data_IF_547306409276
#
_entry.id   IF_547306409276
#
_cell.length_a   1.000
_cell.length_b   1.000
_cell.length_c   1.000
_cell.angle_alpha   90.00
_cell.angle_beta   90.00
_cell.angle_gamma   90.00
#
_symmetry.space_group_name_H-M   'P 1'
#
loop_
_entity.id
_entity.type
_entity.pdbx_description
1 polymer ?
#
# COMPACT_ATOMS: atom_id res chain seq x y z
N UNK A 1 -11.23 10.61 -3.76
CA UNK A 1 -11.19 10.87 -2.77
C UNK A 1 -10.08 11.63 -2.34
N UNK A 2 -9.83 12.30 -1.20
CA UNK A 2 -8.52 13.24 -0.40
C UNK A 2 -7.74 12.16 0.51
N UNK A 3 -6.99 12.88 1.06
CA UNK A 3 -6.10 11.99 1.50
C UNK A 3 -6.75 11.57 3.24
N UNK A 4 -7.00 12.63 3.61
CA UNK A 4 -7.28 12.77 4.79
C UNK A 4 -8.67 11.54 5.11
N UNK A 5 -9.48 11.31 4.25
CA UNK A 5 -10.34 10.17 4.07
C UNK A 5 -9.95 8.81 3.78
N UNK A 6 -8.83 8.85 2.77
CA UNK A 6 -8.26 7.64 3.29
C UNK A 6 -7.29 7.37 3.97
N UNK A 7 -6.85 8.14 4.71
CA UNK A 7 -6.21 8.19 6.52
C UNK A 7 -7.51 7.79 7.24
N UNK A 8 -8.41 8.02 7.60
CA UNK A 8 -9.23 7.87 8.29
C UNK A 8 -10.30 6.03 8.36
N UNK A 9 -9.91 5.52 6.92
CA UNK A 9 -10.54 4.58 6.27
C UNK A 9 -9.48 3.69 6.51
N UNK A 10 -8.09 4.02 6.48
CA UNK A 10 -7.36 2.73 6.51
C UNK A 10 -6.82 2.76 8.81
N UNK A 11 -6.80 4.02 9.60
CA UNK A 11 -6.88 3.79 10.60
C UNK A 11 -8.05 3.07 11.24
N UNK A 12 -9.47 3.41 10.63
CA UNK A 12 -10.40 2.49 10.79
C UNK A 12 -10.71 0.96 10.38
N UNK A 13 -10.19 0.52 9.19
CA UNK A 13 -9.84 -0.69 8.57
C UNK A 13 -8.95 -1.07 7.59
N UNK A 14 -8.00 -1.04 7.98
CA UNK A 14 -6.85 -1.02 7.31
C UNK A 14 -6.39 -2.71 6.53
N UNK A 15 -7.03 -3.86 7.48
CA UNK A 15 -7.17 -4.86 6.88
C UNK A 15 -7.98 -5.13 5.22
N UNK A 16 -9.08 -4.26 6.06
CA UNK A 16 -10.25 -4.25 4.45
C UNK A 16 -9.87 -3.95 3.38
N UNK A 17 -8.42 -3.05 3.70
CA UNK A 17 -7.75 -2.54 2.32
C UNK A 17 -7.59 -3.42 1.53
N UNK A 18 -6.55 -3.89 2.53
CA UNK A 18 -5.47 -5.20 2.01
C UNK A 18 -6.38 -6.26 1.37
N UNK A 19 -7.09 -6.39 1.92
CA UNK A 19 -8.05 -7.52 1.55
C UNK A 19 -8.95 -7.71 -0.08
N UNK A 20 -8.81 -6.02 -0.06
CA UNK A 20 -9.94 -5.66 -1.58
C UNK A 20 -9.18 -5.01 -2.89
N UNK A 21 -7.94 -4.84 -2.45
CA UNK A 21 -7.15 -4.04 -3.18
C UNK A 21 -5.82 -4.52 -3.49
N UNK A 22 -5.63 -5.70 -2.64
CA UNK A 22 -3.79 -5.86 -2.70
C UNK A 22 -3.67 -6.97 -4.25
N UNK A 23 -3.51 -6.55 -5.04
CA UNK A 23 -3.07 -7.06 -5.86
C UNK A 23 -2.50 -8.54 -6.58
N UNK A 24 -3.22 -9.71 -7.32
CA UNK A 24 -3.09 -10.85 -7.29
C UNK A 24 -1.62 -11.51 -7.60
N UNK A 25 -0.76 -10.44 -7.62
CA UNK A 25 0.85 -11.40 -7.47
C UNK A 25 1.95 -10.40 -6.32
N UNK A 26 0.85 -9.98 -5.51
CA UNK A 26 1.71 -8.81 -4.59
C UNK A 26 2.36 -9.69 -3.54
N UNK A 27 1.58 -10.75 -2.96
CA UNK A 27 2.50 -11.99 -2.16
C UNK A 27 3.41 -12.86 -3.20
N UNK A 28 3.59 -12.67 -3.94
CA UNK A 28 4.64 -13.52 -4.39
C UNK A 28 5.87 -12.41 -4.95
N UNK A 29 5.55 -11.33 -5.09
CA UNK A 29 6.28 -10.22 -5.11
C UNK A 29 7.08 -10.40 -4.18
N UNK A 30 6.47 -9.71 -2.60
CA UNK A 30 7.22 -9.77 -1.41
C UNK A 30 8.03 -11.40 -1.23
N UNK A 31 7.49 -12.20 -1.39
CA UNK A 31 8.23 -13.63 -1.38
C UNK A 31 9.41 -13.55 -2.25
N UNK A 32 9.29 -13.30 -3.42
CA UNK A 32 10.38 -12.92 -4.07
C UNK A 32 11.66 -11.74 -3.36
N UNK A 33 11.43 -10.53 -3.19
CA UNK A 33 12.21 -9.78 -2.44
C UNK A 33 12.70 -9.74 -1.08
N UNK A 34 12.17 -10.91 -0.42
CA UNK A 34 12.36 -11.42 1.26
C UNK A 34 13.66 -12.51 0.68
N UNK A 35 13.29 -13.62 -0.67
CA UNK A 35 14.53 -14.36 -0.95
C UNK A 35 15.67 -13.54 -1.30
N UNK A 36 15.72 -12.64 -1.97
CA UNK A 36 16.99 -11.87 -2.54
C UNK A 36 17.31 -11.05 -1.87
N UNK A 37 17.20 -11.28 -0.22
CA UNK A 37 18.37 -10.72 0.70
C UNK A 37 17.70 -9.44 1.23
N UNK A 38 17.09 -9.19 0.84
CA UNK A 38 16.49 -8.11 1.12
C UNK A 38 15.63 -8.26 2.64
N UNK A 39 16.47 -8.75 3.74
CA UNK A 39 15.48 -9.42 4.80
C UNK A 39 14.90 -7.94 6.08
N UNK A 40 14.81 -6.99 5.43
CA UNK A 40 14.49 -5.72 6.45
C UNK A 40 13.12 -5.32 5.95
N UNK A 41 12.22 -6.50 5.31
CA UNK A 41 11.15 -5.87 4.47
C UNK A 41 9.89 -6.10 5.26
N UNK A 42 9.76 -5.23 5.85
CA UNK A 42 8.33 -5.38 6.83
C UNK A 42 7.29 -6.03 6.24
N UNK A 43 6.63 -7.00 6.18
CA UNK A 43 6.04 -6.90 4.91
C UNK A 43 4.45 -6.67 5.38
N UNK A 44 3.88 -6.40 6.18
CA UNK A 44 2.23 -6.04 6.34
C UNK A 44 2.79 -4.49 5.93
N UNK A 45 3.55 -3.66 6.18
CA UNK A 45 3.92 -2.27 5.27
C UNK A 45 4.01 -2.49 4.38
N UNK A 46 4.36 -3.62 3.68
CA UNK A 46 4.62 -3.67 1.82
C UNK A 46 3.55 -4.22 1.33
N UNK A 47 2.81 -4.87 1.97
CA UNK A 47 1.24 -5.38 1.86
C UNK A 47 0.29 -3.99 1.71
N UNK A 48 0.08 -3.13 2.34
CA UNK A 48 -0.42 -1.79 3.22
C UNK A 48 0.05 -0.87 1.88
N UNK A 49 1.73 -0.51 1.25
CA UNK A 49 1.57 0.22 0.93
C UNK A 49 1.21 -0.44 -1.26
N UNK A 50 1.11 -1.76 -1.43
CA UNK A 50 0.74 -2.08 -2.50
C UNK A 50 -0.99 -1.86 -2.76
N UNK A 51 -1.99 -2.19 -1.52
CA UNK A 51 -2.92 -1.91 -1.74
C UNK A 51 -3.39 -0.66 -1.86
N UNK A 52 -2.74 0.55 -1.49
CA UNK A 52 -3.06 1.59 -1.18
C UNK A 52 -2.74 2.28 -2.46
N UNK A 53 -1.63 1.79 -3.34
CA UNK A 53 -1.15 2.16 -4.51
C UNK A 53 -2.09 1.95 -5.77
N UNK A 54 -2.14 0.24 -5.57
CA UNK A 54 -3.37 0.02 -6.48
C UNK A 54 -4.94 0.52 -6.26
N UNK A 55 -5.63 1.27 -4.87
CA UNK A 55 -6.42 1.94 -4.58
C UNK A 55 -6.32 3.50 -5.46
N UNK A 56 -5.38 4.12 -5.19
CA UNK A 56 -4.86 5.74 -5.98
C UNK A 56 -5.15 5.11 -7.40
N UNK A 57 -4.66 4.25 -7.89
CA UNK A 57 -4.82 4.27 -9.15
C UNK A 57 -5.83 3.42 -9.74
N UNK A 58 -6.76 2.68 -9.45
CA UNK A 58 -8.39 2.93 -9.39
C UNK A 58 -9.30 3.98 -9.47
N UNK A 59 -9.10 5.08 -8.40
CA UNK A 59 -9.48 6.35 -8.66
C UNK A 59 -8.76 7.32 -9.74
N UNK A 60 -8.07 7.05 -11.15
CA UNK A 60 -7.43 7.76 -11.75
C UNK A 60 -6.57 8.38 -11.63
N UNK A 61 -5.42 7.80 -10.66
CA UNK A 61 -4.35 8.67 -10.21
C UNK A 61 -3.23 7.79 -11.26
N UNK A 62 -2.56 8.91 -12.03
CA UNK A 62 -1.26 8.23 -12.63
C UNK A 62 -0.22 7.15 -12.34
N UNK A 63 0.38 6.27 -12.93
CA UNK A 63 1.40 5.40 -11.78
C UNK A 63 2.07 6.53 -10.98
N UNK A 64 2.84 7.02 -11.57
CA UNK A 64 4.24 7.74 -10.49
C UNK A 64 3.38 8.44 -9.35
N UNK A 65 2.78 9.16 -9.83
CA UNK A 65 1.85 10.05 -8.74
C UNK A 65 0.82 8.90 -7.81
N UNK A 66 0.62 8.05 -7.68
CA UNK A 66 0.07 6.67 -6.85
C UNK A 66 1.31 6.39 -5.86
N UNK A 67 2.34 6.49 -6.50
CA UNK A 67 3.60 5.51 -6.04
C UNK A 67 4.09 6.54 -4.92
N UNK A 68 4.18 7.76 -4.98
CA UNK A 68 4.54 8.70 -4.14
C UNK A 68 3.60 9.27 -3.22
N UNK A 69 1.85 8.97 -3.87
CA UNK A 69 1.12 9.55 -2.95
C UNK A 69 0.74 8.74 -1.63
N UNK A 70 0.86 7.08 -2.36
CA UNK A 70 1.05 6.01 -1.44
C UNK A 70 1.98 5.94 -0.49
N UNK A 71 3.45 6.47 -0.58
CA UNK A 71 4.57 6.66 0.25
C UNK A 71 4.40 7.60 1.66
N UNK A 72 3.52 9.16 1.03
CA UNK A 72 3.02 9.97 1.48
C UNK A 72 1.72 9.38 2.88
N UNK A 73 1.11 8.73 2.56
CA UNK A 73 0.07 8.17 3.47
C UNK A 73 0.44 7.39 4.60
N UNK A 74 1.70 5.69 3.91
CA UNK A 74 2.53 5.09 4.60
C UNK A 74 3.19 6.31 5.95
N UNK A 75 3.87 6.99 5.43
CA UNK A 75 4.81 8.04 6.81
C UNK A 75 3.91 8.64 7.35
N UNK A 76 2.74 9.24 7.09
CA UNK A 76 1.66 10.04 7.89
C UNK A 76 0.67 8.60 9.17
N UNK A 77 0.81 7.45 8.41
CA UNK A 77 0.35 6.39 9.19
C UNK A 77 1.48 5.89 10.50
N UNK A 78 2.71 6.40 10.52
CA UNK A 78 3.51 5.44 11.31
C UNK A 78 4.21 6.99 11.98
N UNK A 79 3.65 8.22 11.74
CA UNK A 79 4.16 9.65 12.65
C UNK A 79 3.42 9.22 14.00
#
# INVERSE_FOLDING_TARGET
MDRNELLDLIRRNGTGIIDRFLPSGARAELESVICDGHREVDADAWLMFMSIRALLRNGGMPSCESDCEAGRVMALLNA
#
